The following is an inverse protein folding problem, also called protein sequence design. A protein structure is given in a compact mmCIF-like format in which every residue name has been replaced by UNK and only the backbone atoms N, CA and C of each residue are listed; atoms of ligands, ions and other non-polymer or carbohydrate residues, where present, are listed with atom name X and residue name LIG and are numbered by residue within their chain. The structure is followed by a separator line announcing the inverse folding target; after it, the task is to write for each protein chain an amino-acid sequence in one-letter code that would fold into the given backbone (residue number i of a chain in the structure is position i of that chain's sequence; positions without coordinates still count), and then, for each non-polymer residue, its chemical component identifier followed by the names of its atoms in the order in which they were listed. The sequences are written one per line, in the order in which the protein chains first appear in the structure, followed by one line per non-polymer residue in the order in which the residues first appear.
data_IF_637126950045
#
_entry.id   IF_637126950045
#
_cell.length_a   1.000
_cell.length_b   1.000
_cell.length_c   1.000
_cell.angle_alpha   90.00
_cell.angle_beta   90.00
_cell.angle_gamma   90.00
#
_symmetry.space_group_name_H-M   'P 1'
#
loop_
_entity.id
_entity.type
_entity.pdbx_description
1 polymer ?
#
# COMPACT_ATOMS: atom_id res chain seq x y z
N UNK A 1 -12.38 -20.33 6.85
CA UNK A 1 -11.12 -19.18 7.23
C UNK A 1 -12.27 -17.78 7.56
N UNK A 2 -13.43 -17.61 6.93
CA UNK A 2 -13.83 -16.37 6.83
C UNK A 2 -14.45 -15.85 8.22
N UNK A 3 -15.02 -17.19 9.12
CA UNK A 3 -15.93 -17.61 10.17
C UNK A 3 -14.68 -17.55 11.37
N UNK A 4 -13.70 -18.12 11.01
CA UNK A 4 -12.44 -18.12 12.11
C UNK A 4 -11.53 -16.61 12.23
N UNK A 5 -11.50 -16.05 11.04
CA UNK A 5 -10.94 -14.20 10.94
C UNK A 5 -12.05 -13.66 11.77
N UNK A 6 -13.49 -13.75 11.39
CA UNK A 6 -14.68 -12.98 12.37
C UNK A 6 -14.91 -13.05 14.00
N UNK A 7 -14.65 -14.70 14.31
CA UNK A 7 -14.32 -15.06 15.71
C UNK A 7 -13.31 -14.39 16.23
N UNK A 8 -11.94 -14.50 15.74
CA UNK A 8 -10.77 -14.15 16.46
C UNK A 8 -10.92 -12.44 16.08
N UNK A 9 -11.69 -11.66 16.29
CA UNK A 9 -11.62 -10.62 16.00
C UNK A 9 -10.33 -9.40 14.88
N UNK A 10 -10.67 -10.17 13.49
CA UNK A 10 -9.51 -9.73 13.10
C UNK A 10 -9.76 -8.75 12.15
N UNK A 11 -11.17 -8.47 12.21
CA UNK A 11 -11.97 -6.96 11.76
C UNK A 11 -11.94 -5.83 12.50
N UNK A 12 -11.43 -5.99 13.61
CA UNK A 12 -11.46 -5.06 15.05
C UNK A 12 -10.18 -4.22 14.69
N UNK A 13 -9.17 -4.72 13.87
CA UNK A 13 -7.76 -4.92 13.85
C UNK A 13 -7.61 -4.01 12.24
N UNK A 14 -8.13 -4.13 11.53
CA UNK A 14 -8.08 -3.33 10.03
C UNK A 14 -9.45 -3.17 9.59
N UNK A 15 -10.35 -2.97 10.18
CA UNK A 15 -12.08 -2.61 9.78
C UNK A 15 -12.56 -1.43 10.36
N UNK A 16 -11.79 -0.38 11.58
CA UNK A 16 -11.84 0.56 12.01
C UNK A 16 -12.12 1.74 10.53
N UNK A 17 -13.11 2.82 11.04
CA UNK A 17 -13.49 3.79 9.76
C UNK A 17 -12.78 4.82 10.10
N UNK A 18 -11.61 5.29 10.99
CA UNK A 18 -10.26 5.58 11.50
C UNK A 18 -9.19 4.93 10.83
N UNK A 19 -8.35 6.00 10.08
CA UNK A 19 -6.99 5.03 9.41
C UNK A 19 -6.41 5.05 10.57
N UNK A 20 -6.14 5.61 10.80
CA UNK A 20 -5.17 5.49 12.87
C UNK A 20 -5.50 4.74 13.32
N UNK A 21 -6.74 4.35 13.74
CA UNK A 21 -7.02 3.15 14.76
C UNK A 21 -6.68 1.57 14.03
N UNK A 22 -7.27 1.20 12.27
CA UNK A 22 -6.95 0.26 11.65
C UNK A 22 -5.29 0.02 11.13
N UNK A 23 -4.20 0.97 11.41
CA UNK A 23 -3.22 0.93 11.51
C UNK A 23 -2.26 0.96 12.93
N UNK A 24 -3.31 0.58 13.84
CA UNK A 24 -2.11 -0.01 15.42
C UNK A 24 -1.61 -1.13 15.09
N UNK A 25 -1.85 -2.41 14.35
CA UNK A 25 -1.54 -3.31 13.97
C UNK A 25 -1.07 -3.83 12.46
N UNK A 26 0.45 -4.38 12.51
CA UNK A 26 0.38 -4.84 11.00
C UNK A 26 0.22 -6.70 11.06
N UNK A 27 -1.11 -6.95 11.16
CA UNK A 27 -1.39 -8.07 11.37
C UNK A 27 -1.21 -8.99 9.69
N UNK A 28 -0.53 -8.84 8.57
CA UNK A 28 0.18 -9.45 7.90
C UNK A 28 1.44 -9.88 8.14
N UNK A 29 2.42 -9.04 8.77
CA UNK A 29 3.69 -9.41 9.34
C UNK A 29 3.19 -10.70 10.04
N UNK A 30 2.14 -10.19 11.43
CA UNK A 30 1.96 -11.54 12.13
C UNK A 30 1.40 -12.81 11.74
N UNK A 31 0.37 -12.51 10.58
CA UNK A 31 -0.14 -14.15 9.56
C UNK A 31 1.27 -14.62 9.09
N UNK A 32 1.77 -13.58 8.03
CA UNK A 32 3.39 -14.52 7.43
C UNK A 32 4.18 -15.10 8.67
N UNK A 33 4.42 -14.21 9.40
CA UNK A 33 5.56 -14.97 10.40
C UNK A 33 4.85 -16.12 11.60
N UNK A 34 4.03 -16.52 11.23
CA UNK A 34 3.30 -17.08 12.23
C UNK A 34 2.88 -18.52 11.46
N UNK A 35 2.85 -18.50 9.84
CA UNK A 35 2.27 -19.33 8.92
C UNK A 35 3.99 -19.77 8.68
N UNK A 36 4.61 -18.73 8.54
CA UNK A 36 6.35 -19.12 8.23
C UNK A 36 7.02 -20.43 8.76
N UNK A 37 7.11 -21.76 8.47
CA UNK A 37 8.07 -23.01 8.41
C UNK A 37 8.91 -22.44 9.03
N UNK A 38 9.13 -22.96 10.39
CA UNK A 38 10.75 -22.77 11.34
C UNK A 38 12.13 -22.93 10.80
N UNK A 39 12.50 -23.70 9.72
CA UNK A 39 13.33 -23.88 8.89
C UNK A 39 13.46 -22.60 8.18
N UNK A 40 12.69 -22.07 7.45
CA UNK A 40 12.32 -21.09 6.38
C UNK A 40 12.35 -19.42 7.15
N UNK A 41 12.51 -19.48 8.36
CA UNK A 41 12.83 -18.47 8.97
C UNK A 41 14.06 -17.87 9.35
N UNK A 42 14.95 -19.58 9.60
CA UNK A 42 16.92 -18.80 9.59
C UNK A 42 17.31 -19.10 8.86
N UNK A 43 16.92 -19.47 7.33
CA UNK A 43 17.28 -19.64 6.09
C UNK A 43 17.39 -18.01 5.36
N UNK A 44 16.33 -17.73 5.46
CA UNK A 44 15.86 -16.24 5.06
C UNK A 44 17.19 -14.82 5.58
N UNK A 45 17.02 -15.22 6.78
CA UNK A 45 17.63 -14.05 7.76
C UNK A 45 16.53 -12.56 7.59
N UNK A 46 15.62 -12.82 7.20
CA UNK A 46 14.33 -11.84 7.66
C UNK A 46 14.21 -11.94 8.86
N UNK A 47 14.38 -10.81 9.54
CA UNK A 47 13.26 -10.89 10.93
C UNK A 47 12.31 -9.77 10.86
N UNK A 48 11.09 -10.27 11.40
CA UNK A 48 10.08 -8.81 11.61
C UNK A 48 11.00 -7.51 12.54
N UNK A 49 10.94 -6.46 12.30
CA UNK A 49 11.34 -5.27 13.17
C UNK A 49 10.12 -5.49 14.01
N UNK A 50 10.34 -5.40 14.98
CA UNK A 50 9.02 -5.15 16.24
C UNK A 50 8.63 -3.63 16.00
N UNK A 51 7.16 -3.52 16.56
CA UNK A 51 6.70 -1.86 16.33
C UNK A 51 7.41 -0.58 16.93
N UNK A 52 7.48 -1.38 18.09
CA UNK A 52 8.38 -0.41 19.19
C UNK A 52 10.08 0.30 18.57
N UNK A 53 10.93 -0.35 18.00
CA UNK A 53 11.86 -0.30 16.89
C UNK A 53 11.43 0.37 15.40
N UNK A 54 10.28 0.03 15.17
CA UNK A 54 10.27 1.09 13.74
C UNK A 54 9.44 1.93 14.20
N UNK A 55 8.65 2.37 15.23
CA UNK A 55 8.36 3.66 16.19
C UNK A 55 9.55 4.03 16.20
N UNK A 56 10.18 3.74 17.24
CA UNK A 56 11.98 4.61 17.42
C UNK A 56 12.78 5.27 15.85
N UNK A 57 12.67 4.31 15.06
CA UNK A 57 13.49 4.42 13.79
C UNK A 57 13.12 5.50 12.70
N UNK A 58 11.81 5.79 12.98
CA UNK A 58 10.84 6.38 11.91
C UNK A 58 10.72 7.83 13.29
N UNK A 59 10.82 8.02 14.24
CA UNK A 59 11.42 9.35 15.19
C UNK A 59 12.56 9.66 14.84
N UNK A 60 13.59 8.90 14.98
CA UNK A 60 15.11 9.18 14.82
C UNK A 60 14.98 9.95 13.21
N UNK A 61 14.38 8.96 12.16
CA UNK A 61 14.75 9.34 10.80
C UNK A 61 13.31 11.23 10.75
N UNK A 62 12.35 10.92 11.35
CA UNK A 62 12.22 12.31 11.72
C UNK A 62 12.97 13.59 12.10
N UNK A 63 13.76 13.79 12.81
CA UNK A 63 14.35 14.32 13.92
C UNK A 63 15.71 14.59 13.39
N UNK A 64 16.81 13.59 12.99
CA UNK A 64 17.71 13.59 11.98
C UNK A 64 17.90 14.99 11.05
N UNK A 65 16.68 14.80 10.18
CA UNK A 65 16.98 15.66 9.00
C UNK A 65 17.18 17.04 10.01
N UNK A 66 18.12 17.50 9.89
CA UNK A 66 19.15 18.91 11.19
C UNK A 66 17.58 19.77 10.53
N UNK A 67 17.29 20.61 11.50
CA UNK A 67 16.62 21.48 10.93
C UNK A 67 15.06 21.08 10.35
N UNK A 68 14.16 21.58 11.06
CA UNK A 68 12.67 21.32 10.96
C UNK A 68 12.17 22.05 9.72
N UNK A 69 12.69 20.89 8.77
CA UNK A 69 12.24 21.35 7.29
C UNK A 69 10.88 20.70 7.16
N UNK A 70 9.89 21.55 7.41
CA UNK A 70 8.58 20.90 7.01
C UNK A 70 8.70 19.75 6.12
N UNK A 71 8.15 19.03 6.50
CA UNK A 71 8.25 17.77 5.63
C UNK A 71 7.32 17.70 4.75
N UNK A 72 7.78 17.74 3.18
CA UNK A 72 6.91 18.79 2.09
C UNK A 72 5.82 17.87 1.92
N UNK A 73 4.85 18.46 1.37
CA UNK A 73 3.42 17.43 0.33
C UNK A 73 4.04 17.51 -0.40
N UNK A 74 3.85 15.82 -1.20
CA UNK A 74 4.06 15.32 -2.43
C UNK A 74 5.80 14.74 -2.42
N UNK A 75 6.55 14.82 -1.06
CA UNK A 75 8.00 13.89 -0.91
C UNK A 75 7.58 12.46 -0.86
N UNK A 76 8.82 12.16 -1.59
CA UNK A 76 8.63 10.22 -1.62
C UNK A 76 9.57 9.79 -0.62
N UNK A 77 8.85 8.69 -0.34
CA UNK A 77 9.95 7.96 1.01
C UNK A 77 10.38 6.59 0.18
N UNK A 78 11.27 5.86 0.69
CA UNK A 78 11.74 4.69 -0.67
C UNK A 78 12.13 4.13 1.01
N UNK A 79 11.51 2.59 0.81
CA UNK A 79 12.19 1.82 1.63
C UNK A 79 12.53 0.25 1.12
N UNK A 80 13.74 0.16 0.97
CA UNK A 80 14.42 -1.22 0.10
C UNK A 80 14.13 -2.16 0.33
N UNK A 81 13.62 -2.88 1.60
CA UNK A 81 13.20 -3.94 2.40
C UNK A 81 12.68 -4.04 3.26
N UNK A 82 11.27 -3.36 3.14
CA UNK A 82 10.21 -2.99 3.09
C UNK A 82 9.38 -4.41 4.40
N UNK A 83 9.70 -5.56 4.17
CA UNK A 83 8.99 -6.85 4.56
C UNK A 83 7.12 -6.19 4.19
N UNK A 84 6.79 -6.56 5.33
CA UNK A 84 5.27 -6.12 4.93
C UNK A 84 5.18 -3.93 5.09
N UNK A 85 5.91 -3.84 5.62
CA UNK A 85 5.78 -2.22 5.54
C UNK A 85 5.99 -1.49 7.00
N UNK A 86 6.03 -2.48 8.00
CA UNK A 86 6.62 -1.43 9.25
C UNK A 86 6.75 -0.26 9.28
N UNK A 87 7.75 -0.64 8.99
CA UNK A 87 8.77 1.42 9.47
C UNK A 87 7.67 1.96 8.49
N UNK A 88 6.73 2.34 7.68
CA UNK A 88 6.40 3.13 6.56
C UNK A 88 4.72 3.54 7.52
N UNK A 89 4.21 1.84 7.76
CA UNK A 89 3.56 2.52 9.22
C UNK A 89 3.76 3.25 9.63
N UNK A 90 4.50 3.01 10.81
CA UNK A 90 5.36 3.94 11.66
C UNK A 90 5.22 5.30 11.61
N UNK A 91 5.56 5.51 10.49
CA UNK A 91 5.77 7.02 9.64
C UNK A 91 4.54 7.64 9.69
N UNK A 92 3.59 6.98 9.09
CA UNK A 92 2.74 7.17 8.63
C UNK A 92 1.57 7.57 10.07
N UNK A 93 1.55 6.44 10.95
CA UNK A 93 1.19 7.38 12.62
C UNK A 93 1.91 8.45 12.75
N UNK A 94 3.10 8.84 12.59
CA UNK A 94 3.96 9.90 12.87
C UNK A 94 3.19 10.90 12.55
N UNK A 95 2.61 11.37 11.18
CA UNK A 95 2.48 11.98 10.05
C UNK A 95 1.02 12.30 10.61
N UNK A 96 0.36 11.26 11.09
CA UNK A 96 -1.50 11.33 11.69
C UNK A 96 -1.15 12.07 12.75
N UNK A 97 -0.10 11.82 14.15
CA UNK A 97 -0.08 12.33 14.88
C UNK A 97 0.03 13.94 15.13
N UNK A 98 1.26 14.83 13.83
CA UNK A 98 1.27 15.72 13.70
C UNK A 98 0.13 16.32 12.93
N UNK A 99 -1.27 16.06 12.92
CA UNK A 99 -2.00 16.14 12.13
C UNK A 99 -1.75 16.55 10.13
N UNK A 100 -0.89 15.48 9.95
CA UNK A 100 -0.69 15.38 8.37
C UNK A 100 -1.28 13.86 7.90
N UNK A 101 -2.18 14.50 6.36
CA UNK A 101 -2.20 13.49 5.83
C UNK A 101 -1.15 12.30 5.04
N UNK A 102 -0.87 11.44 5.58
CA UNK A 102 -0.09 10.49 4.82
C UNK A 102 -0.06 9.89 3.39
N UNK A 103 -1.49 10.10 3.00
CA UNK A 103 -2.15 10.05 1.42
C UNK A 103 -1.42 11.26 0.37
N UNK A 104 -1.21 12.37 1.03
CA UNK A 104 -0.34 13.71 0.61
C UNK A 104 1.20 12.90 0.07
N UNK A 105 1.79 11.82 0.58
CA UNK A 105 3.34 11.79 0.47
C UNK A 105 3.33 10.34 -0.85
N UNK A 106 4.24 10.24 -1.29
CA UNK A 106 4.42 9.11 -1.96
C UNK A 106 5.12 7.70 -1.03
N UNK A 107 4.95 6.84 -1.34
CA UNK A 107 5.42 5.83 -0.58
C UNK A 107 6.24 4.61 -1.31
N UNK A 108 7.25 4.39 -1.22
CA UNK A 108 7.80 2.81 -2.32
C UNK A 108 8.42 1.98 -1.55
N UNK A 109 7.75 0.94 -1.58
CA UNK A 109 8.16 -0.19 -1.08
C UNK A 109 9.24 -1.40 -1.32
N UNK A 110 9.70 -1.78 -1.46
CA UNK A 110 10.74 -2.67 -2.00
C UNK A 110 10.95 -4.11 -1.14
N UNK A 111 10.71 -5.49 -2.19
CA UNK A 111 10.47 -6.30 -1.05
C UNK A 111 10.95 -7.62 -1.96
N UNK A 112 11.74 -8.87 -1.39
CA UNK A 112 12.51 -9.83 -1.98
C UNK A 112 11.43 -10.70 -2.07
N UNK A 113 10.71 -11.15 -0.87
CA UNK A 113 9.85 -11.95 -0.67
C UNK A 113 8.15 -12.10 -1.12
N UNK A 114 7.60 -12.68 -1.91
CA UNK A 114 7.12 -12.31 -2.65
C UNK A 114 5.61 -12.25 -1.70
N UNK A 115 5.61 -12.92 -0.84
CA UNK A 115 4.23 -12.93 0.40
C UNK A 115 4.20 -11.88 1.14
N UNK A 116 5.76 -11.50 1.62
CA UNK A 116 6.04 -9.99 2.29
C UNK A 116 4.89 -8.67 1.25
N UNK A 117 5.52 -8.86 -0.19
CA UNK A 117 5.31 -7.59 -0.62
C UNK A 117 4.07 -7.49 -0.86
N UNK A 118 2.89 -8.77 -0.93
CA UNK A 118 1.77 -8.80 -0.99
C UNK A 118 1.09 -8.33 -0.03
N UNK A 119 1.60 -8.72 1.31
CA UNK A 119 1.26 -8.08 2.74
C UNK A 119 1.09 -6.54 2.39
N UNK A 120 2.10 -6.05 1.68
CA UNK A 120 2.71 -4.64 2.07
C UNK A 120 1.91 -4.03 0.70
N UNK A 121 1.17 -4.63 -0.25
CA UNK A 121 0.21 -4.10 -1.26
C UNK A 121 -0.85 -3.93 -0.29
N UNK A 122 -1.25 -4.70 0.58
CA UNK A 122 -2.74 -5.20 1.08
C UNK A 122 -2.48 -3.76 2.18
N UNK A 123 -1.30 -3.50 3.18
CA UNK A 123 -0.93 -2.78 4.68
C UNK A 123 -1.00 -1.46 3.29
N UNK A 124 -0.35 -1.20 2.08
CA UNK A 124 -0.98 0.47 1.73
C UNK A 124 -2.66 0.85 1.89
N UNK A 125 -3.57 -0.14 1.76
CA UNK A 125 -4.57 0.09 1.93
C UNK A 125 -5.18 -0.08 2.77
N UNK A 126 -5.37 -0.66 3.69
CA UNK A 126 -5.51 -0.85 5.06
C UNK A 126 -4.90 0.30 6.08
N UNK A 127 -3.82 0.97 5.48
CA UNK A 127 -3.26 1.83 6.45
C UNK A 127 -3.49 3.34 5.65
N UNK A 128 -4.39 3.23 4.34
CA UNK A 128 -4.35 4.42 3.74
C UNK A 128 -3.10 5.55 3.66
N UNK A 129 -2.43 4.91 2.45
CA UNK A 129 -1.22 5.65 2.33
C UNK A 129 -1.18 6.54 1.33
N UNK A 130 -2.12 6.28 0.96
CA UNK A 130 -2.97 6.90 -0.40
C UNK A 130 -2.28 6.47 -1.72
N UNK A 131 -3.12 7.16 -2.80
CA UNK A 131 -2.81 6.53 -4.65
C UNK A 131 -1.84 6.24 -4.75
N UNK A 132 -0.35 7.39 -4.25
CA UNK A 132 0.96 7.31 -4.48
C UNK A 132 1.94 6.30 -3.39
N UNK A 133 0.82 5.12 -3.44
CA UNK A 133 1.86 4.08 -2.26
C UNK A 133 2.16 3.05 -3.49
N UNK A 134 3.41 2.23 -3.59
CA UNK A 134 3.72 1.53 -4.12
C UNK A 134 4.82 0.32 -4.02
N UNK A 135 4.62 -0.99 -4.28
CA UNK A 135 5.10 -1.82 -3.90
C UNK A 135 5.77 -2.80 -5.09
N UNK A 136 7.44 -2.94 -4.84
CA UNK A 136 7.77 -3.75 -5.92
C UNK A 136 8.52 -4.87 -5.06
N UNK A 137 8.37 -5.86 -6.43
CA UNK A 137 9.00 -7.38 -5.25
C UNK A 137 9.95 -7.50 -6.68
N UNK A 138 11.26 -7.84 -5.93
CA UNK A 138 12.20 -8.13 -6.07
C UNK A 138 14.01 -8.00 -5.70
N UNK A 139 15.02 -8.27 -6.37
CA UNK A 139 16.46 -8.59 -5.70
C UNK A 139 16.90 -7.03 -5.89
N UNK A 140 16.99 -6.00 -4.80
CA UNK A 140 17.51 -4.78 -4.71
C UNK A 140 18.86 -4.76 -5.29
N UNK A 141 19.54 -5.58 -4.30
CA UNK A 141 21.68 -5.74 -5.01
C UNK A 141 21.80 -5.51 -6.78
N UNK A 142 20.38 -7.20 -6.99
CA UNK A 142 20.49 -7.56 -8.53
C UNK A 142 20.13 -6.54 -9.43
N UNK A 143 19.02 -5.63 -9.10
CA UNK A 143 17.80 -4.56 -9.66
C UNK A 143 18.56 -3.35 -9.29
N UNK A 144 19.15 -2.63 -9.67
CA UNK A 144 19.74 -1.14 -9.12
C UNK A 144 18.89 -0.13 -9.66
N UNK A 145 17.90 -0.77 -10.44
CA UNK A 145 16.65 0.48 -11.05
C UNK A 145 14.89 0.24 -10.49
N UNK A 146 15.17 -0.91 -9.61
CA UNK A 146 13.90 -1.50 -9.07
C UNK A 146 12.90 -0.68 -8.89
N UNK A 147 13.14 0.45 -7.73
CA UNK A 147 11.97 1.52 -7.69
C UNK A 147 11.79 2.55 -8.34
N UNK A 148 12.89 3.02 -9.75
CA UNK A 148 12.47 2.95 -10.90
C UNK A 148 11.01 2.19 -11.89
N UNK A 149 11.39 0.89 -11.96
CA UNK A 149 10.64 0.36 -12.91
C UNK A 149 9.58 -0.47 -12.04
N UNK A 150 9.52 -0.15 -10.93
CA UNK A 150 8.32 -0.06 -9.98
C UNK A 150 7.22 0.83 -10.54
N UNK A 151 7.64 2.06 -10.12
CA UNK A 151 7.05 3.69 -10.53
C UNK A 151 6.54 3.61 -12.01
N UNK A 152 7.67 3.32 -12.97
CA UNK A 152 7.33 3.07 -14.42
C UNK A 152 5.61 2.04 -14.64
N UNK A 153 5.75 0.69 -13.72
CA UNK A 153 4.60 -0.15 -14.31
C UNK A 153 3.13 0.13 -13.62
N UNK A 154 3.22 0.65 -12.55
CA UNK A 154 2.72 1.38 -11.90
C UNK A 154 2.10 2.50 -12.40
N UNK A 155 2.49 3.45 -13.22
CA UNK A 155 2.00 4.03 -14.11
C UNK A 155 1.62 3.77 -15.45
N UNK A 156 2.17 2.41 -16.12
CA UNK A 156 1.79 1.88 -17.38
C UNK A 156 0.11 1.40 -16.54
N UNK A 157 0.29 0.79 -15.59
CA UNK A 157 -0.95 0.12 -15.31
C UNK A 157 -2.15 1.22 -15.24
N UNK A 158 -1.93 2.41 -14.43
CA UNK A 158 -2.82 2.98 -14.21
C UNK A 158 -3.33 3.77 -15.61
N UNK A 159 -2.51 4.02 -16.98
CA UNK A 159 -2.58 4.55 -18.03
C UNK A 159 -3.32 3.51 -18.76
N UNK A 160 -3.29 2.44 -19.01
CA UNK A 160 -4.10 0.92 -19.39
C UNK A 160 -5.51 1.08 -18.46
N UNK A 161 -5.75 0.96 -17.53
CA UNK A 161 -6.76 1.14 -16.48
C UNK A 161 -7.63 2.33 -17.22
N UNK A 162 -7.03 3.44 -17.31
CA UNK A 162 -7.53 4.66 -17.76
C UNK A 162 -8.54 4.63 -18.92
N UNK A 163 -7.42 4.07 -20.14
CA UNK A 163 -7.86 3.75 -21.74
C UNK A 163 -8.93 2.75 -21.39
N UNK A 164 -9.25 1.34 -21.01
CA UNK A 164 -9.79 0.48 -20.62
C UNK A 164 -11.16 1.18 -20.22
N UNK A 165 -11.33 2.24 -19.55
CA UNK A 165 -12.72 3.34 -18.63
C UNK A 165 -13.10 3.81 -19.45
N UNK A 166 -12.18 4.33 -20.49
CA UNK A 166 -12.64 5.38 -21.77
C UNK A 166 -13.25 4.26 -22.79
N UNK A 167 -13.07 3.66 -22.51
CA UNK A 167 -13.73 2.61 -24.13
C UNK A 167 -15.03 2.34 -23.68
N UNK A 168 -15.10 1.37 -22.03
CA UNK A 168 -16.39 1.20 -21.73
C UNK A 168 -17.17 2.43 -21.33
N UNK A 169 -16.73 3.56 -21.32
CA UNK A 169 -17.51 5.00 -21.36
C UNK A 169 -18.35 5.32 -22.79
N UNK A 170 -17.82 5.22 -23.53
CA UNK A 170 -17.98 5.07 -25.14
C UNK A 170 -18.92 3.94 -25.38
N UNK A 171 -18.48 3.05 -25.60
CA UNK A 171 -19.79 2.04 -25.22
C UNK A 171 -20.78 1.93 -24.92
N UNK A 172 -20.64 2.14 -23.96
CA UNK A 172 -22.18 2.84 -22.64
C UNK A 172 -22.94 3.72 -24.07
N UNK A 173 -21.75 4.63 -23.53
CA UNK A 173 -22.29 5.82 -24.51
C UNK A 173 -23.60 5.61 -25.94
N UNK A 174 -22.86 5.07 -26.96
CA UNK A 174 -23.53 4.36 -28.24
C UNK A 174 -24.50 3.60 -27.66
N UNK A 175 -24.46 2.73 -27.08
CA UNK A 175 -25.56 1.83 -26.52
C UNK A 175 -27.14 2.46 -25.93
N UNK A 176 -26.42 3.71 -25.32
CA UNK A 176 -27.87 4.92 -24.71
C UNK A 176 -28.04 5.45 -26.05
N UNK A 177 -27.27 5.98 -26.89
CA UNK A 177 -28.30 6.89 -27.84
C UNK A 177 -28.70 5.57 -28.77
N UNK A 178 -28.51 4.37 -29.27
CA UNK A 178 -29.23 3.43 -29.84
C UNK A 178 -30.48 3.51 -29.32
N UNK A 179 -30.66 2.89 -28.07
CA UNK A 179 -31.68 2.82 -27.27
C UNK A 179 -32.90 4.05 -27.21
N UNK A 180 -31.63 5.00 -27.07
CA UNK A 180 -33.34 6.36 -27.57
C UNK A 180 -33.53 6.58 -29.02
N UNK A 181 -32.98 6.29 -29.99
CA UNK A 181 -32.54 6.53 -31.18
C UNK A 181 -34.22 5.03 -31.40
N UNK A 182 -33.69 4.20 -31.48
CA UNK A 182 -35.15 3.20 -31.23
C UNK A 182 -36.61 3.55 -30.75
N UNK A 183 -36.21 3.83 -29.42
CA UNK A 183 -37.38 4.50 -28.64
C UNK A 183 -38.28 5.48 -29.22
N UNK A 184 -37.56 6.24 -30.20
CA UNK A 184 -38.13 7.53 -30.93
C UNK A 184 -38.60 7.03 -32.36
N UNK A 185 -38.05 5.85 -32.70
CA UNK A 185 -38.60 5.47 -34.22
C UNK A 185 -39.84 4.33 -33.98
N UNK A 186 -39.90 3.83 -32.33
CA UNK A 186 -40.76 3.37 -32.54
C UNK A 186 -42.28 3.48 -31.61
N UNK A 187 -41.49 4.95 -32.09
CA UNK A 187 -43.21 5.92 -30.97
C UNK A 187 -44.07 6.42 -32.28
N UNK A 188 -43.36 6.51 -33.59
CA UNK A 188 -44.39 7.01 -34.74
C UNK A 188 -45.04 5.88 -35.13
#
# INVERSE_FOLDING_TARGET
MARAALRHGVLQHTGDTDPAERSRTDLMSWVITSLRHHHSRRSLGEYHTPPDISDLMANVLAEGSTGKRPRQRGEWALEPTAGTGGLFRSAAQDLRRDGEDPAERGWVMLELDPLAAAGAAVNTLVWELGPRAFVGCGDVLAQPDLAEETLAQARGMARHRDDVKKLIGFAIATRTTNQLLDALTASR
#
